data_IF_693398833696
#
_entry.id   IF_693398833696
#
_cell.length_a   1.000
_cell.length_b   1.000
_cell.length_c   1.000
_cell.angle_alpha   90.00
_cell.angle_beta   90.00
_cell.angle_gamma   90.00
#
_symmetry.space_group_name_H-M   'P 1'
#
loop_
_entity.id
_entity.type
_entity.pdbx_description
1 polymer ?
#
# COMPACT_ATOMS: atom_id res chain seq x y z
N UNK A 1 -18.08 -32.41 -36.44
CA UNK A 1 -17.72 -31.84 -35.34
C UNK A 1 -17.57 -30.42 -35.34
N UNK A 2 -19.12 -29.92 -35.21
CA UNK A 2 -19.33 -29.07 -35.06
C UNK A 2 -20.42 -28.56 -33.69
N UNK A 3 -20.34 -29.19 -33.15
CA UNK A 3 -21.84 -28.93 -32.17
C UNK A 3 -21.54 -28.92 -30.53
N UNK A 4 -20.26 -29.35 -30.51
CA UNK A 4 -19.89 -29.49 -29.01
C UNK A 4 -19.18 -28.09 -27.99
N UNK A 5 -18.82 -27.44 -29.09
CA UNK A 5 -18.78 -25.88 -28.29
C UNK A 5 -19.27 -24.48 -28.43
N UNK A 6 -20.75 -25.25 -28.36
CA UNK A 6 -22.04 -24.00 -28.05
C UNK A 6 -22.25 -24.36 -26.55
N UNK A 7 -21.40 -24.90 -25.95
CA UNK A 7 -22.10 -25.10 -24.72
C UNK A 7 -20.86 -24.22 -23.56
N UNK A 8 -20.24 -23.90 -23.43
CA UNK A 8 -19.48 -22.90 -23.15
C UNK A 8 -19.99 -21.71 -22.90
N UNK A 9 -20.53 -21.47 -22.08
CA UNK A 9 -20.72 -19.52 -21.73
C UNK A 9 -19.42 -19.06 -21.84
N UNK A 10 -19.23 -17.55 -21.93
CA UNK A 10 -18.46 -16.84 -22.04
C UNK A 10 -18.02 -17.60 -20.45
N UNK A 11 -16.42 -17.17 -20.09
CA UNK A 11 -16.54 -17.21 -19.18
C UNK A 11 -16.54 -16.01 -18.35
N UNK A 12 -17.70 -15.54 -17.29
CA UNK A 12 -17.09 -14.54 -16.31
C UNK A 12 -16.09 -14.26 -15.73
N UNK A 13 -15.24 -13.57 -16.49
CA UNK A 13 -14.20 -13.62 -15.25
C UNK A 13 -13.81 -11.96 -14.30
N UNK A 14 -14.85 -11.37 -14.55
CA UNK A 14 -14.92 -10.10 -13.55
C UNK A 14 -14.77 -10.03 -12.50
N UNK A 15 -15.13 -10.84 -11.86
CA UNK A 15 -14.78 -11.29 -10.31
C UNK A 15 -13.18 -11.31 -10.12
N UNK A 16 -12.68 -11.84 -11.40
CA UNK A 16 -11.21 -12.61 -11.41
C UNK A 16 -10.58 -10.95 -11.39
N UNK A 17 -11.04 -9.90 -11.98
CA UNK A 17 -10.38 -8.96 -12.34
C UNK A 17 -10.40 -7.57 -11.02
N UNK A 18 -11.52 -8.13 -10.33
CA UNK A 18 -12.10 -7.45 -8.84
C UNK A 18 -10.92 -7.96 -8.03
N UNK A 19 -11.03 -8.97 -7.96
CA UNK A 19 -9.92 -9.49 -7.20
C UNK A 19 -8.37 -9.37 -7.48
N UNK A 20 -7.94 -9.49 -8.87
CA UNK A 20 -6.59 -8.78 -9.50
C UNK A 20 -5.86 -7.55 -8.87
N UNK A 21 -6.91 -6.57 -8.88
CA UNK A 21 -7.25 -4.91 -8.86
C UNK A 21 -6.87 -5.05 -7.18
N UNK A 22 -7.75 -5.65 -6.39
CA UNK A 22 -7.89 -5.80 -4.38
C UNK A 22 -6.08 -6.31 -4.64
N UNK A 23 -6.05 -7.52 -4.93
CA UNK A 23 -4.77 -7.94 -4.87
C UNK A 23 -3.38 -7.48 -5.15
N UNK A 24 -3.04 -6.17 -6.12
CA UNK A 24 -2.72 -5.17 -6.36
C UNK A 24 -2.23 -4.00 -5.53
N UNK A 25 -3.80 -3.78 -4.84
CA UNK A 25 -3.39 -2.56 -4.03
C UNK A 25 -3.02 -3.25 -2.18
N UNK A 26 -3.54 -4.45 -2.24
CA UNK A 26 -2.47 -4.84 -1.20
C UNK A 26 -1.14 -5.44 -1.05
N UNK A 27 -0.63 -5.31 -1.92
CA UNK A 27 0.59 -5.87 -2.83
C UNK A 27 1.33 -4.26 -2.09
N UNK A 28 0.84 -3.13 -2.80
CA UNK A 28 1.03 -1.93 -2.49
C UNK A 28 1.76 -1.76 -0.62
N UNK A 29 0.26 -1.86 -0.22
CA UNK A 29 -0.27 -1.68 0.80
C UNK A 29 1.49 -2.70 1.91
N UNK A 30 1.29 -4.00 1.46
CA UNK A 30 2.20 -4.46 2.11
C UNK A 30 3.97 -4.21 2.03
N UNK A 31 3.92 -3.57 0.56
CA UNK A 31 5.19 -2.97 0.49
C UNK A 31 5.64 -1.85 1.51
N UNK A 32 4.62 -0.98 1.35
CA UNK A 32 4.69 -0.08 2.24
C UNK A 32 5.16 -0.06 3.63
N UNK A 33 4.37 -1.09 3.71
CA UNK A 33 4.63 -1.26 5.64
C UNK A 33 6.39 -2.17 5.66
N UNK A 34 6.31 -3.04 5.10
CA UNK A 34 8.12 -3.36 5.29
C UNK A 34 9.36 -2.46 4.94
N UNK A 35 8.87 -1.93 3.85
CA UNK A 35 9.69 -0.14 3.74
C UNK A 35 10.16 0.28 5.29
N UNK A 36 8.72 0.83 5.54
CA UNK A 36 8.61 1.87 6.83
C UNK A 36 9.26 1.09 7.89
N UNK A 37 8.47 -0.18 8.23
CA UNK A 37 9.46 -0.99 9.52
C UNK A 37 10.84 -1.17 9.60
N UNK A 38 11.30 -1.20 8.33
CA UNK A 38 13.12 -1.33 8.42
C UNK A 38 13.56 -0.19 8.42
N UNK A 39 13.00 0.97 7.45
CA UNK A 39 13.35 2.61 8.10
C UNK A 39 13.12 3.05 9.92
N UNK A 40 12.12 2.75 10.15
CA UNK A 40 12.13 2.43 11.39
C UNK A 40 12.54 2.08 12.38
N UNK A 41 12.94 0.80 12.16
CA UNK A 41 14.19 -0.54 12.76
C UNK A 41 15.34 0.81 13.03
N UNK A 42 16.02 0.66 11.91
CA UNK A 42 17.05 2.02 11.67
C UNK A 42 17.07 2.87 12.52
N UNK A 43 16.22 3.25 12.92
CA UNK A 43 16.11 4.66 13.58
C UNK A 43 16.38 3.98 15.09
N UNK A 44 15.43 3.25 15.47
CA UNK A 44 15.51 2.56 16.43
C UNK A 44 16.81 2.45 17.49
N UNK A 45 17.59 1.46 15.86
CA UNK A 45 18.86 1.14 16.16
C UNK A 45 19.81 2.47 16.35
N UNK A 46 19.73 3.62 15.79
CA UNK A 46 20.55 4.91 15.96
C UNK A 46 21.21 4.66 14.58
N UNK A 47 21.02 4.25 13.49
CA UNK A 47 21.88 3.84 12.09
C UNK A 47 21.19 4.98 11.61
N UNK A 48 20.08 5.24 11.47
CA UNK A 48 19.42 7.03 10.70
C UNK A 48 18.77 7.50 11.93
N UNK A 49 18.99 8.81 11.56
CA UNK A 49 18.17 9.96 12.27
C UNK A 49 16.30 9.58 12.27
N UNK A 50 15.89 10.46 13.25
CA UNK A 50 14.31 10.39 13.14
C UNK A 50 13.86 11.31 12.21
N UNK A 51 12.77 10.78 11.57
CA UNK A 51 12.31 11.55 10.47
C UNK A 51 11.49 12.75 10.97
N UNK A 52 10.33 13.50 10.59
CA UNK A 52 10.19 14.67 10.72
C UNK A 52 9.06 14.40 11.99
N UNK A 53 8.41 15.71 12.31
CA UNK A 53 7.43 15.75 13.88
C UNK A 53 6.41 14.40 14.02
N UNK A 54 6.30 13.90 12.64
CA UNK A 54 5.23 12.69 12.59
C UNK A 54 5.51 11.56 13.66
N UNK A 55 4.58 10.63 14.19
CA UNK A 55 5.32 9.85 15.43
C UNK A 55 4.29 8.33 15.07
N UNK A 56 5.45 7.60 14.92
CA UNK A 56 4.65 6.15 14.86
C UNK A 56 3.98 5.75 16.41
N UNK A 57 3.95 6.43 17.54
CA UNK A 57 3.37 6.31 18.65
C UNK A 57 3.62 4.70 19.31
N UNK A 58 4.43 4.59 19.88
CA UNK A 58 4.63 3.19 20.73
C UNK A 58 4.20 3.89 22.01
N UNK A 59 3.72 2.80 22.95
CA UNK A 59 3.29 2.83 24.33
C UNK A 59 3.97 2.83 25.31
N UNK A 60 4.77 3.85 26.67
CA UNK A 60 5.31 3.24 27.34
C UNK A 60 5.93 1.80 27.75
N UNK A 61 5.40 0.70 27.47
CA UNK A 61 5.54 -0.68 27.90
C UNK A 61 6.52 -0.96 26.96
N UNK A 62 6.00 -0.91 25.47
CA UNK A 62 6.93 -0.90 24.01
C UNK A 62 8.36 -0.60 24.31
N UNK A 63 8.25 0.84 24.89
CA UNK A 63 8.74 1.70 25.39
C UNK A 63 10.39 1.20 26.26
N UNK A 64 10.12 1.09 27.42
CA UNK A 64 10.93 0.87 28.37
C UNK A 64 11.03 -1.02 27.69
N UNK A 65 10.53 -2.09 26.92
CA UNK A 65 10.81 -3.08 26.70
C UNK A 65 12.11 -2.69 25.41
N UNK A 66 11.94 -2.15 25.10
CA UNK A 66 13.03 -1.29 23.86
C UNK A 66 14.40 -1.11 24.63
N UNK A 67 14.09 -0.17 25.89
CA UNK A 67 15.05 0.47 26.44
C UNK A 67 15.67 -1.16 27.07
N UNK A 68 15.78 -2.16 27.51
CA UNK A 68 15.46 -3.20 28.24
C UNK A 68 16.69 -3.96 27.49
N UNK A 69 16.73 -3.74 25.96
CA UNK A 69 17.32 -4.96 25.38
C UNK A 69 18.71 -5.30 25.62
N UNK A 70 19.03 -6.38 26.16
CA UNK A 70 20.92 -6.59 26.41
C UNK A 70 21.82 -6.08 25.65
N UNK A 71 21.26 -6.58 24.28
CA UNK A 71 22.01 -6.18 23.40
C UNK A 71 21.56 -5.66 21.83
N UNK A 72 22.59 -5.46 21.35
CA UNK A 72 21.59 -5.24 19.70
C UNK A 72 21.09 -5.93 19.15
N UNK A 73 21.22 -7.15 18.87
CA UNK A 73 20.64 -8.41 17.87
C UNK A 73 19.16 -8.62 18.75
N UNK A 74 18.59 -8.08 20.27
CA UNK A 74 17.21 -8.42 21.04
C UNK A 74 16.66 -7.23 20.85
N UNK A 75 17.60 -5.94 20.91
CA UNK A 75 17.06 -4.56 20.26
C UNK A 75 16.26 -4.51 18.90
N UNK A 76 17.01 -5.05 17.88
CA UNK A 76 16.07 -5.05 16.48
C UNK A 76 15.05 -5.77 16.01
N UNK A 77 15.39 -7.60 16.80
CA UNK A 77 14.55 -8.35 17.04
C UNK A 77 12.83 -7.20 17.63
N UNK A 78 12.95 -6.88 19.14
CA UNK A 78 11.76 -6.30 19.75
C UNK A 78 11.39 -4.93 18.78
N UNK A 79 12.20 -4.32 18.33
CA UNK A 79 11.64 -3.15 17.65
C UNK A 79 10.73 -3.76 16.42
N UNK A 80 11.12 -4.78 15.30
CA UNK A 80 10.83 -5.41 14.73
C UNK A 80 8.79 -5.62 14.63
N UNK A 81 8.76 -6.38 16.06
CA UNK A 81 8.23 -6.96 16.78
C UNK A 81 6.94 -5.38 16.84
N UNK A 82 7.35 -4.78 17.95
CA UNK A 82 6.55 -3.59 18.50
C UNK A 82 6.25 -2.60 17.63
N UNK A 83 7.50 -2.22 16.77
CA UNK A 83 7.19 -1.21 15.54
C UNK A 83 5.97 -1.70 14.38
N UNK A 84 6.29 -3.07 14.02
CA UNK A 84 5.28 -3.82 13.50
C UNK A 84 3.76 -3.57 14.26
N UNK A 85 3.53 -4.13 14.76
CA UNK A 85 2.53 -4.52 15.57
C UNK A 85 1.48 -3.33 15.53
N UNK A 86 2.30 -1.83 15.55
CA UNK A 86 1.72 -0.88 15.59
C UNK A 86 1.55 0.25 14.59
N UNK A 87 2.34 -0.40 13.69
CA UNK A 87 2.41 -0.15 11.99
C UNK A 87 0.20 -0.78 11.47
N UNK A 88 0.79 -2.30 11.95
CA UNK A 88 -0.75 -2.94 11.35
C UNK A 88 -1.46 -2.45 11.69
N UNK A 89 -1.52 -1.39 12.70
CA UNK A 89 -3.15 -0.59 12.54
C UNK A 89 -3.53 0.52 11.56
N UNK A 90 -2.32 0.70 10.92
CA UNK A 90 -2.66 1.43 9.69
C UNK A 90 -2.86 1.16 8.58
N UNK A 91 -3.31 2.05 7.27
CA UNK A 91 -3.64 1.11 6.19
C UNK A 91 -2.27 2.42 5.45
N UNK A 92 -1.81 1.77 4.53
CA UNK A 92 -1.02 2.31 3.68
C UNK A 92 -0.96 2.28 1.88
N UNK A 93 -2.51 3.10 1.76
CA UNK A 93 -2.95 2.75 0.14
C UNK A 93 -2.95 4.48 -0.43
N UNK A 94 -3.55 4.86 0.05
CA UNK A 94 -3.71 6.51 -0.50
C UNK A 94 -2.10 6.90 -0.08
N UNK A 95 -2.72 7.88 -1.37
CA UNK A 95 -1.36 8.98 -1.92
C UNK A 95 -0.82 9.56 -0.22
N UNK A 96 -1.18 10.25 0.25
CA UNK A 96 -0.90 10.84 1.65
C UNK A 96 -1.34 9.93 2.91
N UNK A 97 -1.66 8.98 2.58
CA UNK A 97 -1.10 7.85 3.89
C UNK A 97 0.08 7.84 3.62
N UNK A 98 0.60 7.00 2.44
CA UNK A 98 1.49 6.78 1.89
C UNK A 98 2.39 7.90 2.23
N UNK A 99 2.39 9.40 2.03
CA UNK A 99 3.36 10.46 2.05
C UNK A 99 3.55 10.76 3.85
N UNK A 100 2.88 10.12 4.15
CA UNK A 100 2.74 10.49 6.03
C UNK A 100 3.49 9.21 6.46
N UNK A 101 3.43 8.20 6.08
CA UNK A 101 3.94 6.80 6.15
C UNK A 101 5.85 7.28 6.12
N UNK A 102 6.17 7.35 4.78
CA UNK A 102 7.54 8.23 4.35
C UNK A 102 8.02 9.26 5.02
N UNK A 103 7.55 10.01 5.71
CA UNK A 103 7.78 11.28 6.28
C UNK A 103 8.19 10.65 7.62
N UNK A 104 7.23 9.50 8.40
CA UNK A 104 7.78 8.98 9.55
C UNK A 104 9.28 8.66 10.05
N UNK A 105 9.49 8.30 9.05
CA UNK A 105 11.11 7.39 8.57
C UNK A 105 11.86 8.57 8.16
N UNK A 106 11.54 9.48 7.82
CA UNK A 106 12.83 10.82 7.22
C UNK A 106 12.47 11.74 6.25
N UNK A 107 11.77 10.10 4.86
CA UNK A 107 11.18 10.54 3.82
C UNK A 107 10.35 11.30 3.68
N UNK A 108 10.53 12.53 3.24
CA UNK A 108 9.87 13.65 3.20
C UNK A 108 9.80 14.10 1.66
N UNK A 109 8.30 14.43 0.93
CA UNK A 109 8.16 15.05 -0.01
C UNK A 109 8.49 13.64 -1.47
N UNK A 110 8.24 12.52 -0.74
CA UNK A 110 8.14 11.30 -1.48
C UNK A 110 8.21 11.22 -3.07
N UNK A 111 6.39 11.68 -3.12
CA UNK A 111 5.95 11.77 -4.16
C UNK A 111 6.59 12.97 -5.45
N UNK A 112 7.04 14.12 -5.20
CA UNK A 112 7.90 15.42 -5.61
C UNK A 112 8.92 14.65 -6.60
N UNK A 113 9.57 13.33 -5.22
CA UNK A 113 11.15 13.03 -5.32
C UNK A 113 10.92 11.91 -6.33
N UNK A 114 9.80 10.95 -6.57
CA UNK A 114 9.71 9.98 -7.22
C UNK A 114 9.44 10.17 -8.31
N UNK A 115 8.75 11.31 -8.61
CA UNK A 115 7.86 11.74 -10.25
C UNK A 115 8.17 12.66 -10.63
N UNK A 116 8.78 13.95 -9.90
CA UNK A 116 9.33 15.33 -10.17
C UNK A 116 8.02 16.07 -9.89
N UNK A 117 8.28 17.26 -9.86
CA UNK A 117 7.22 18.37 -9.33
C UNK A 117 5.95 18.34 -10.12
N UNK A 118 6.08 18.33 -11.53
CA UNK A 118 4.90 18.26 -12.48
C UNK A 118 4.31 16.30 -12.36
N UNK A 119 5.27 15.48 -12.50
CA UNK A 119 4.35 14.25 -11.98
C UNK A 119 3.97 13.64 -10.69
N UNK A 120 3.94 14.15 -9.67
CA UNK A 120 3.64 13.70 -8.43
C UNK A 120 2.21 13.73 -8.56
N UNK A 121 1.55 15.39 -8.89
CA UNK A 121 0.16 15.15 -8.80
C UNK A 121 -0.89 14.15 -9.97
N UNK A 122 -0.05 13.72 -10.61
CA UNK A 122 -0.45 12.96 -11.86
C UNK A 122 -0.66 11.54 -11.04
N UNK A 123 0.34 11.17 -10.66
CA UNK A 123 0.94 9.93 -10.23
C UNK A 123 -0.38 9.88 -8.71
N UNK A 124 -0.34 10.78 -7.94
CA UNK A 124 -1.64 10.78 -6.68
C UNK A 124 -3.29 10.47 -7.02
N UNK A 125 -3.50 11.01 -8.57
CA UNK A 125 -4.37 10.45 -8.56
C UNK A 125 -4.84 9.69 -9.58
N UNK A 126 -4.09 9.45 -10.06
CA UNK A 126 -3.89 7.94 -10.78
C UNK A 126 -4.06 6.56 -9.88
N UNK A 127 -2.91 6.79 -8.66
CA UNK A 127 -3.88 5.76 -7.19
C UNK A 127 -4.90 5.85 -6.71
N UNK A 128 -5.28 7.00 -6.30
CA UNK A 128 -6.28 8.04 -6.28
C UNK A 128 -7.70 6.86 -6.67
N UNK A 129 -7.60 7.24 -7.89
CA UNK A 129 -8.77 6.16 -8.58
C UNK A 129 -8.41 4.51 -8.10
N UNK A 130 -7.34 3.89 -8.55
CA UNK A 130 -7.30 2.69 -8.09
C UNK A 130 -7.74 2.31 -6.96
N UNK A 131 -7.05 2.90 -5.99
CA UNK A 131 -7.95 2.69 -4.19
C UNK A 131 -8.64 3.15 -3.79
N UNK A 132 -9.60 4.16 -4.89
CA UNK A 132 -11.18 4.21 -4.51
C UNK A 132 -11.67 2.92 -5.05
N UNK A 133 -11.33 2.70 -6.17
CA UNK A 133 -11.96 1.39 -6.89
C UNK A 133 -12.11 0.37 -6.10
N UNK A 134 -10.65 -0.21 -5.56
CA UNK A 134 -10.51 -1.25 -4.19
C UNK A 134 -11.63 -0.90 -3.40
N UNK A 135 -12.03 0.05 -2.63
CA UNK A 135 -12.62 0.13 -1.14
C UNK A 135 -13.81 -0.11 -1.63
N UNK A 136 -14.80 0.02 -3.02
CA UNK A 136 -15.98 -0.18 -3.78
C UNK A 136 -15.93 -1.67 -3.89
N UNK A 137 -14.69 -2.23 -4.30
CA UNK A 137 -14.77 -3.69 -4.40
C UNK A 137 -15.46 -4.40 -2.99
N UNK A 138 -14.14 -3.95 -1.96
CA UNK A 138 -13.77 -4.58 -0.78
C UNK A 138 -15.02 -4.25 0.12
N UNK A 139 -15.46 -2.94 0.37
CA UNK A 139 -16.52 -2.61 1.43
C UNK A 139 -17.56 -2.56 0.71
N UNK A 140 -18.09 -2.81 -0.89
CA UNK A 140 -19.82 -2.20 -0.87
C UNK A 140 -20.15 -3.35 -2.05
N UNK A 141 -18.59 -4.41 -2.57
CA UNK A 141 -19.18 -5.58 -3.25
C UNK A 141 -19.15 -4.93 -4.71
N UNK A 142 -19.10 -3.95 -4.88
CA UNK A 142 -18.62 -2.96 -6.17
C UNK A 142 -19.76 -2.97 -7.04
N UNK A 143 -20.80 -2.30 -5.90
CA UNK A 143 -22.43 -2.03 -6.30
C UNK A 143 -22.54 -0.98 -7.07
N UNK A 144 -23.17 -0.74 -8.00
CA UNK A 144 -23.61 0.62 -8.88
C UNK A 144 -24.16 1.30 -8.17
N UNK A 145 -23.71 2.26 -7.90
CA UNK A 145 -24.60 3.45 -6.70
C UNK A 145 -25.68 4.40 -7.57
N UNK A 146 -25.47 4.31 -8.98
CA UNK A 146 -26.50 4.96 -10.06
C UNK A 146 -27.15 3.80 -10.09
N UNK A 147 -27.48 2.65 -10.08
CA UNK A 147 -28.63 1.85 -9.90
C UNK A 147 -29.11 1.80 -11.57
N UNK A 148 -27.82 1.81 -12.27
CA UNK A 148 -28.11 1.80 -13.77
C UNK A 148 -27.62 0.19 -14.16
N UNK A 149 -26.99 -0.25 -13.68
CA UNK A 149 -26.68 -1.65 -13.16
C UNK A 149 -25.95 -2.46 -11.86
N UNK A 150 -26.05 -3.30 -11.80
CA UNK A 150 -25.89 -4.48 -10.61
C UNK A 150 -24.81 -3.83 -9.83
N UNK A 151 -23.16 -3.94 -10.85
CA UNK A 151 -22.37 -4.48 -10.57
C UNK A 151 -21.47 -2.82 -11.70
N UNK A 152 -20.57 -2.34 -10.67
CA UNK A 152 -19.58 -1.67 -11.97
C UNK A 152 -18.88 -2.37 -12.95
N UNK A 153 -18.99 -2.18 -13.99
CA UNK A 153 -18.35 -3.05 -15.21
C UNK A 153 -16.87 -2.90 -14.78
N UNK A 154 -16.09 -3.48 -15.03
CA UNK A 154 -14.33 -4.19 -14.71
C UNK A 154 -14.05 -5.00 -15.73
N UNK A 155 -13.22 -4.12 -16.83
CA UNK A 155 -12.55 -5.66 -18.34
C UNK A 155 -11.14 -5.73 -17.25
N UNK A 156 -10.49 -6.76 -18.23
CA UNK A 156 -9.40 -6.83 -18.34
C UNK A 156 -8.44 -6.07 -18.31
N UNK A 157 -8.81 -5.13 -19.07
CA UNK A 157 -7.77 -3.27 -19.40
C UNK A 157 -8.51 -3.10 -17.86
N UNK A 158 -9.19 -2.72 -17.88
CA UNK A 158 -8.95 -1.57 -16.28
C UNK A 158 -8.56 -2.56 -15.07
N UNK A 159 -8.45 -4.07 -15.26
CA UNK A 159 -7.60 -4.40 -14.02
C UNK A 159 -6.35 -4.21 -14.49
N UNK A 160 -5.68 -4.36 -15.65
CA UNK A 160 -4.09 -3.99 -16.08
C UNK A 160 -3.91 -2.86 -15.63
N UNK A 161 -4.50 -2.02 -16.31
CA UNK A 161 -4.00 -0.54 -15.68
C UNK A 161 -3.93 -0.17 -14.16
N UNK A 162 -5.00 -0.59 -13.45
CA UNK A 162 -4.87 -0.78 -11.91
C UNK A 162 -3.45 -1.08 -11.48
N UNK A 163 -2.96 -2.25 -12.18
CA UNK A 163 -1.80 -3.08 -11.51
C UNK A 163 -0.62 -2.24 -12.07
N UNK A 164 -0.68 -1.90 -13.77
CA UNK A 164 0.46 -0.79 -13.79
C UNK A 164 0.90 0.40 -13.41
N UNK A 165 -0.39 1.12 -12.70
CA UNK A 165 -0.75 2.42 -12.00
C UNK A 165 0.17 1.78 -10.27
N UNK A 166 -0.25 0.82 -9.72
CA UNK A 166 0.49 0.27 -8.81
C UNK A 166 2.17 0.07 -9.21
N UNK A 167 2.34 -0.58 -9.97
CA UNK A 167 3.80 -1.41 -10.47
C UNK A 167 4.38 0.15 -10.30
N UNK A 168 4.14 0.87 -11.13
CA UNK A 168 4.66 2.33 -11.46
C UNK A 168 5.19 2.98 -9.96
N UNK A 169 4.08 2.81 -9.46
CA UNK A 169 3.99 3.66 -8.46
C UNK A 169 5.26 3.01 -7.10
N UNK A 170 5.22 1.73 -6.77
CA UNK A 170 6.30 1.38 -6.22
C UNK A 170 7.93 1.14 -6.54
N UNK A 171 7.86 1.20 -8.23
CA UNK A 171 8.80 1.06 -8.31
C UNK A 171 9.58 2.78 -8.75
N UNK A 172 8.72 3.44 -8.83
CA UNK A 172 9.37 5.02 -8.66
C UNK A 172 9.69 5.06 -7.14
N UNK A 173 9.05 4.66 -5.93
CA UNK A 173 8.87 4.95 -4.94
C UNK A 173 10.20 4.34 -4.65
N UNK A 174 10.69 2.94 -4.48
CA UNK A 174 11.64 2.09 -4.65
C UNK A 174 12.89 2.65 -5.18
N UNK A 175 12.98 2.96 -5.90
CA UNK A 175 14.11 4.12 -6.72
C UNK A 175 14.82 5.43 -5.93
N UNK A 176 13.96 5.32 -4.57
CA UNK A 176 14.72 6.51 -3.41
C UNK A 176 15.17 5.94 -2.55
N UNK A 177 15.01 4.47 -2.72
CA UNK A 177 15.58 3.83 -0.76
C UNK A 177 17.15 3.62 -0.75
#
# INVERSE_FOLDING_TARGET
MGQALSGLTPLDLTDVYRAALVQAVAALDAYVHDVVLDRAVEIVMGVRPGGSNTKVGLHFGAVSDLISAPNTLELQMRSKVLVNERLSMETFQKPDDIAKAFAMVGIGAIWSSAFGQSGAEPAKIALSVVVRRRNQIAHRCDMDPSAVSTYLALSDADASDAIDTVERTVTALDSLL
#
